data_IF_605338744763
#
_entry.id   IF_605338744763
#
_cell.length_a   1.000
_cell.length_b   1.000
_cell.length_c   1.000
_cell.angle_alpha   90.00
_cell.angle_beta   90.00
_cell.angle_gamma   90.00
#
_symmetry.space_group_name_H-M   'P 1'
#
loop_
_entity.id
_entity.type
_entity.pdbx_description
1 polymer ?
#
# COMPACT_ATOMS: atom_id res chain seq x y z
N UNK A 1 9.40 -21.33 -13.21
CA UNK A 1 9.54 -22.28 -13.14
C UNK A 1 8.62 -23.22 -14.80
N UNK A 2 8.96 -24.19 -14.77
CA UNK A 2 8.85 -24.85 -16.62
C UNK A 2 7.82 -26.29 -16.18
N UNK A 3 6.31 -26.63 -16.63
CA UNK A 3 5.94 -27.54 -16.42
C UNK A 3 5.96 -27.83 -17.49
N UNK A 4 6.36 -29.63 -18.03
CA UNK A 4 6.58 -30.15 -18.91
C UNK A 4 5.45 -31.31 -19.24
N UNK A 5 4.46 -31.55 -20.54
CA UNK A 5 3.70 -32.57 -20.48
C UNK A 5 4.68 -34.10 -20.90
N UNK A 6 4.42 -35.23 -20.85
CA UNK A 6 4.37 -36.08 -21.81
C UNK A 6 3.55 -37.25 -21.39
N UNK A 7 3.05 -37.48 -22.49
CA UNK A 7 2.42 -39.06 -22.84
C UNK A 7 3.17 -39.90 -23.06
N UNK A 8 2.98 -41.03 -22.40
CA UNK A 8 3.46 -42.41 -22.26
C UNK A 8 2.60 -43.49 -22.71
N UNK A 9 2.36 -44.27 -23.51
CA UNK A 9 1.22 -45.45 -23.90
C UNK A 9 -0.14 -44.75 -23.44
N UNK A 10 -0.40 -43.33 -23.87
CA UNK A 10 -1.55 -42.77 -24.10
C UNK A 10 -1.82 -42.13 -22.43
N UNK A 11 -1.07 -42.32 -21.47
CA UNK A 11 -1.39 -41.52 -20.31
C UNK A 11 -0.73 -40.17 -20.16
N UNK A 12 -1.24 -38.84 -20.43
CA UNK A 12 -0.65 -37.82 -20.05
C UNK A 12 -0.05 -37.63 -18.12
N UNK A 13 1.45 -37.27 -18.12
CA UNK A 13 1.69 -36.69 -17.27
C UNK A 13 1.93 -35.22 -17.48
N UNK A 14 2.64 -34.98 -16.28
CA UNK A 14 3.79 -33.43 -16.31
C UNK A 14 4.41 -33.61 -15.31
N UNK A 15 5.77 -32.80 -15.12
CA UNK A 15 6.85 -32.56 -14.63
C UNK A 15 7.47 -30.97 -14.44
N UNK A 16 7.32 -30.99 -13.11
CA UNK A 16 7.65 -29.38 -13.05
C UNK A 16 8.81 -29.37 -12.87
N UNK A 17 10.01 -28.42 -13.72
CA UNK A 17 11.23 -28.41 -13.33
C UNK A 17 11.34 -26.72 -13.12
N UNK A 18 12.30 -26.31 -11.94
CA UNK A 18 12.25 -24.72 -11.73
C UNK A 18 14.36 -24.48 -11.84
N UNK A 19 14.27 -23.46 -11.97
CA UNK A 19 15.73 -22.58 -12.01
C UNK A 19 15.56 -21.41 -10.68
N UNK A 20 16.75 -21.00 -9.69
CA UNK A 20 17.02 -20.40 -8.83
C UNK A 20 16.59 -19.32 -9.65
N UNK A 21 17.58 -17.71 -9.12
CA UNK A 21 17.82 -16.58 -9.61
C UNK A 21 18.97 -16.52 -10.14
N UNK A 22 20.38 -17.58 -10.25
CA UNK A 22 21.41 -17.74 -10.26
C UNK A 22 21.15 -18.63 -11.91
N UNK A 23 20.21 -19.31 -12.44
CA UNK A 23 20.21 -20.11 -13.32
C UNK A 23 20.25 -21.70 -12.71
N UNK A 24 20.84 -21.60 -11.52
CA UNK A 24 20.62 -23.22 -11.23
C UNK A 24 19.41 -24.14 -11.18
N UNK A 25 19.75 -25.30 -11.43
CA UNK A 25 18.15 -25.57 -11.39
C UNK A 25 18.01 -26.45 -9.82
N UNK A 26 17.01 -26.20 -9.40
CA UNK A 26 16.21 -26.22 -8.03
C UNK A 26 16.08 -27.55 -7.69
N UNK A 27 16.35 -28.08 -6.60
CA UNK A 27 16.70 -29.70 -6.10
C UNK A 27 15.11 -30.24 -6.22
N UNK A 28 14.96 -31.71 -6.54
CA UNK A 28 13.71 -32.47 -6.91
C UNK A 28 12.76 -32.33 -5.87
N UNK A 29 13.54 -32.12 -4.66
CA UNK A 29 12.93 -32.08 -3.08
C UNK A 29 11.95 -31.15 -3.15
N UNK A 30 12.13 -30.10 -3.98
CA UNK A 30 11.57 -28.68 -3.34
C UNK A 30 10.44 -28.69 -4.18
N UNK A 31 9.74 -30.06 -5.22
CA UNK A 31 9.00 -29.91 -6.39
C UNK A 31 8.12 -30.99 -6.20
N UNK A 32 7.06 -31.11 -7.32
CA UNK A 32 6.15 -32.03 -7.42
C UNK A 32 7.14 -33.22 -7.53
N UNK A 33 6.67 -34.42 -7.04
CA UNK A 33 7.52 -36.08 -7.74
C UNK A 33 7.42 -35.87 -9.42
N UNK A 34 7.92 -36.25 -10.12
CA UNK A 34 8.16 -36.64 -11.35
C UNK A 34 7.05 -37.18 -11.75
N UNK A 35 6.35 -37.12 -13.32
CA UNK A 35 5.08 -37.52 -14.28
C UNK A 35 4.21 -38.06 -13.29
N UNK A 36 3.44 -36.95 -12.94
CA UNK A 36 2.17 -37.08 -12.06
C UNK A 36 1.22 -36.96 -13.45
N UNK A 37 0.36 -37.61 -12.46
CA UNK A 37 -1.06 -37.47 -13.58
C UNK A 37 -1.49 -36.58 -13.87
N UNK A 38 -1.89 -35.92 -15.25
CA UNK A 38 -2.81 -34.68 -15.60
C UNK A 38 -4.10 -35.25 -15.92
N UNK A 39 -4.93 -34.45 -15.05
CA UNK A 39 -6.73 -34.47 -15.57
C UNK A 39 -7.10 -32.96 -16.00
N UNK A 40 -7.79 -32.51 -16.84
CA UNK A 40 -8.15 -31.31 -17.16
C UNK A 40 -8.27 -31.04 -16.64
N UNK A 41 -8.26 -29.47 -16.31
CA UNK A 41 -8.80 -28.72 -14.91
C UNK A 41 -8.44 -29.36 -13.33
N UNK A 42 -8.35 -29.93 -13.27
CA UNK A 42 -7.68 -30.50 -11.87
C UNK A 42 -6.55 -29.16 -11.43
N UNK A 43 -6.46 -28.45 -10.27
CA UNK A 43 -5.70 -27.72 -9.96
C UNK A 43 -4.36 -28.93 -9.51
N UNK A 44 -2.99 -27.52 -10.16
CA UNK A 44 -1.45 -28.16 -10.02
C UNK A 44 -1.62 -26.79 -9.15
N UNK A 45 -0.37 -27.35 -7.69
CA UNK A 45 -0.48 -26.76 -6.53
C UNK A 45 1.18 -27.36 -6.59
N UNK A 46 2.06 -26.13 -6.17
CA UNK A 46 3.44 -26.67 -5.99
C UNK A 46 4.19 -25.23 -5.37
N UNK A 47 5.25 -25.33 -4.10
CA UNK A 47 5.53 -23.91 -3.83
C UNK A 47 4.68 -22.65 -3.42
N UNK A 48 3.36 -22.70 -2.83
CA UNK A 48 2.78 -21.79 -3.10
C UNK A 48 2.05 -21.22 -4.11
N UNK A 49 1.95 -21.54 -4.95
CA UNK A 49 1.56 -21.27 -6.34
C UNK A 49 0.29 -22.30 -6.52
N UNK A 50 -0.65 -21.86 -7.28
CA UNK A 50 -1.78 -22.72 -7.76
C UNK A 50 -1.96 -22.35 -9.45
N UNK A 51 -2.40 -23.16 -10.09
CA UNK A 51 -3.02 -22.92 -11.69
C UNK A 51 -3.99 -23.91 -11.54
N UNK A 52 -4.60 -23.88 -12.73
CA UNK A 52 -5.18 -25.14 -13.40
C UNK A 52 -4.98 -24.93 -15.02
N UNK A 53 -4.80 -26.21 -15.77
CA UNK A 53 -4.61 -26.57 -17.16
C UNK A 53 -5.92 -26.58 -17.77
N UNK A 54 -6.47 -26.57 -18.79
CA UNK A 54 -7.88 -26.60 -19.36
C UNK A 54 -7.23 -27.61 -20.60
N UNK A 55 -8.28 -28.52 -21.28
CA UNK A 55 -7.69 -29.16 -22.65
C UNK A 55 -7.28 -30.37 -22.65
N UNK A 56 -6.16 -30.86 -23.98
CA UNK A 56 -5.21 -32.07 -23.95
C UNK A 56 -4.03 -31.56 -24.52
N UNK A 57 -3.48 -31.41 -23.69
CA UNK A 57 -1.75 -31.14 -24.14
C UNK A 57 -1.15 -32.06 -24.60
N UNK A 58 -0.53 -31.92 -25.80
CA UNK A 58 0.58 -32.89 -26.52
C UNK A 58 1.65 -33.00 -26.01
N UNK A 59 2.41 -34.35 -26.46
CA UNK A 59 3.59 -34.61 -25.92
C UNK A 59 4.89 -33.52 -26.16
N UNK A 60 5.41 -32.65 -24.93
CA UNK A 60 6.23 -32.02 -25.34
C UNK A 60 5.72 -30.30 -24.79
N UNK A 61 4.14 -30.68 -24.87
CA UNK A 61 3.89 -28.92 -24.57
C UNK A 61 4.26 -29.00 -23.09
N UNK A 62 5.14 -27.07 -23.30
CA UNK A 62 5.50 -26.76 -21.72
C UNK A 62 4.99 -25.35 -21.09
N UNK A 63 4.34 -24.90 -19.91
CA UNK A 63 4.28 -23.77 -19.53
C UNK A 63 4.82 -23.23 -18.85
N UNK A 64 5.57 -21.99 -18.95
CA UNK A 64 6.35 -20.98 -18.12
C UNK A 64 5.83 -20.76 -17.18
N UNK A 65 5.66 -20.70 -15.82
CA UNK A 65 5.38 -19.74 -14.31
C UNK A 65 6.42 -18.87 -14.44
N UNK A 66 6.81 -17.62 -14.59
CA UNK A 66 7.29 -16.88 -13.81
C UNK A 66 6.83 -15.62 -12.98
N UNK A 67 7.31 -15.30 -12.18
CA UNK A 67 7.51 -14.31 -11.55
C UNK A 67 6.52 -12.94 -12.28
N UNK A 68 5.92 -11.96 -11.88
CA UNK A 68 4.97 -11.20 -12.79
C UNK A 68 6.57 -10.21 -12.80
N UNK A 69 6.24 -9.25 -13.90
CA UNK A 69 7.19 -8.37 -14.40
C UNK A 69 6.32 -6.90 -14.16
N UNK A 70 7.25 -5.78 -14.41
CA UNK A 70 6.65 -4.88 -14.54
C UNK A 70 6.60 -4.45 -16.41
N UNK A 71 4.85 -4.43 -16.54
CA UNK A 71 4.38 -4.15 -17.80
C UNK A 71 3.99 -3.04 -17.96
N UNK A 72 4.13 -1.93 -18.91
CA UNK A 72 3.44 -0.71 -18.84
C UNK A 72 1.96 -1.16 -19.50
N UNK A 73 1.14 -0.13 -19.18
CA UNK A 73 -0.58 -0.92 -19.74
C UNK A 73 -0.62 -0.24 -21.14
N UNK A 74 0.09 0.71 -21.57
CA UNK A 74 0.51 1.13 -23.07
C UNK A 74 1.04 -0.29 -23.74
N UNK A 75 1.56 -0.92 -23.18
CA UNK A 75 1.91 -1.95 -23.94
C UNK A 75 1.06 -3.21 -23.68
N UNK A 76 0.56 -3.04 -22.80
CA UNK A 76 -0.74 -4.02 -22.43
C UNK A 76 -1.51 -4.16 -23.54
N UNK A 77 -2.07 -3.05 -24.03
CA UNK A 77 -2.74 -2.24 -24.99
C UNK A 77 -2.50 -2.49 -26.09
N UNK A 78 -1.04 -2.35 -26.93
CA UNK A 78 -0.78 -3.03 -28.36
C UNK A 78 -0.43 -4.27 -28.13
N UNK A 79 -0.24 -4.69 -27.18
CA UNK A 79 -0.04 -6.19 -27.33
C UNK A 79 -1.64 -6.74 -27.63
N UNK A 80 -2.59 -6.11 -26.53
CA UNK A 80 -3.39 -6.89 -27.46
C UNK A 80 -4.31 -6.40 -28.99
N UNK A 81 -3.74 -5.61 -29.27
CA UNK A 81 -4.11 -5.00 -30.36
C UNK A 81 -3.71 -5.88 -31.65
N UNK A 82 -2.40 -6.04 -31.17
CA UNK A 82 -1.44 -7.78 -32.20
C UNK A 82 -2.20 -8.30 -31.92
N UNK A 83 -2.45 -9.24 -31.01
CA UNK A 83 -3.43 -10.34 -30.36
C UNK A 83 -4.19 -10.75 -31.43
N UNK A 84 -5.31 -9.25 -31.44
CA UNK A 84 -6.54 -9.46 -32.41
C UNK A 84 -6.47 -9.21 -33.73
N UNK A 85 -5.53 -8.69 -33.75
CA UNK A 85 -5.26 -8.55 -35.47
C UNK A 85 -4.53 -9.67 -36.20
N UNK A 86 -3.87 -10.83 -35.52
CA UNK A 86 -3.52 -12.09 -35.77
C UNK A 86 -4.40 -12.96 -35.92
N UNK A 87 -4.55 -13.54 -37.27
CA UNK A 87 -4.97 -14.35 -38.13
C UNK A 87 -5.12 -15.63 -37.53
N UNK A 88 -5.89 -16.27 -36.97
CA UNK A 88 -6.47 -17.16 -36.11
C UNK A 88 -6.84 -18.61 -37.68
N UNK A 89 -5.25 -20.06 -37.74
CA UNK A 89 -6.07 -20.35 -38.72
C UNK A 89 -6.72 -21.16 -38.36
N UNK A 90 -7.84 -21.71 -39.35
CA UNK A 90 -9.02 -22.92 -38.95
C UNK A 90 -8.43 -24.09 -38.91
N UNK A 91 -8.74 -25.05 -37.61
CA UNK A 91 -8.28 -26.51 -37.35
C UNK A 91 -6.89 -26.31 -36.56
N UNK A 92 -6.02 -24.97 -36.37
CA UNK A 92 -5.26 -24.89 -35.68
C UNK A 92 -5.73 -24.85 -33.81
N UNK A 93 -5.63 -26.27 -33.27
CA UNK A 93 -5.90 -26.08 -31.95
C UNK A 93 -4.93 -25.13 -30.94
N UNK A 94 -3.52 -25.79 -31.24
CA UNK A 94 -2.67 -25.37 -30.42
C UNK A 94 -2.82 -23.41 -30.67
N UNK A 95 -2.97 -22.88 -31.94
CA UNK A 95 -2.67 -21.24 -32.11
C UNK A 95 -4.23 -20.90 -31.52
N UNK A 96 -5.10 -21.49 -31.05
CA UNK A 96 -6.90 -21.06 -30.60
C UNK A 96 -5.94 -20.94 -29.15
N UNK A 97 -5.43 -22.44 -28.39
CA UNK A 97 -5.08 -22.29 -27.01
C UNK A 97 -4.47 -20.67 -26.10
N UNK A 98 -3.32 -20.35 -27.12
CA UNK A 98 -2.62 -19.31 -27.27
C UNK A 98 -2.83 -18.52 -26.98
N UNK A 99 -4.49 -18.19 -28.28
CA UNK A 99 -5.12 -16.78 -28.38
C UNK A 99 -5.42 -17.06 -26.76
N UNK A 100 -6.63 -17.37 -26.69
CA UNK A 100 -6.85 -17.57 -25.00
C UNK A 100 -6.24 -17.13 -24.27
N UNK A 101 -5.04 -17.81 -23.71
CA UNK A 101 -3.96 -17.42 -22.85
C UNK A 101 -3.52 -16.47 -23.09
N UNK A 102 -3.27 -15.89 -24.39
CA UNK A 102 -2.52 -14.16 -24.32
C UNK A 102 -3.51 -13.19 -23.93
N UNK A 103 -4.64 -13.61 -24.37
CA UNK A 103 -6.38 -12.90 -23.93
C UNK A 103 -6.35 -12.80 -22.53
N UNK A 104 -6.48 -13.70 -21.71
CA UNK A 104 -6.47 -13.55 -20.45
C UNK A 104 -5.20 -13.38 -19.51
N UNK A 105 -3.81 -13.02 -20.06
CA UNK A 105 -3.08 -12.43 -19.93
C UNK A 105 -2.97 -11.14 -19.90
N UNK A 106 -3.74 -10.74 -20.95
CA UNK A 106 -3.61 -9.27 -21.41
C UNK A 106 -5.15 -8.27 -20.28
N UNK A 107 -5.95 -9.55 -20.06
CA UNK A 107 -7.07 -8.86 -19.63
C UNK A 107 -6.55 -9.03 -17.49
N UNK A 108 -5.72 -9.57 -17.16
CA UNK A 108 -4.89 -9.60 -15.76
C UNK A 108 -4.49 -8.45 -15.79
N UNK A 109 -3.20 -7.82 -16.83
CA UNK A 109 -2.64 -6.56 -16.83
C UNK A 109 -3.24 -5.82 -17.23
N UNK A 110 -4.50 -5.42 -17.63
CA UNK A 110 -5.46 -4.62 -17.75
C UNK A 110 -6.27 -3.98 -16.27
N UNK A 111 -6.65 -4.94 -15.48
CA UNK A 111 -7.15 -5.06 -14.24
C UNK A 111 -5.97 -4.51 -13.07
N UNK A 112 -5.18 -5.06 -13.11
CA UNK A 112 -3.73 -4.65 -12.39
C UNK A 112 -3.53 -3.07 -12.80
N UNK A 113 -3.86 -2.85 -14.18
CA UNK A 113 -3.18 -1.05 -14.81
C UNK A 113 -4.72 -0.30 -14.16
N UNK A 114 -5.80 -1.10 -14.22
CA UNK A 114 -6.82 0.02 -13.27
C UNK A 114 -7.21 0.22 -11.74
N UNK A 115 -5.99 -1.04 -10.95
CA UNK A 115 -5.64 -1.38 -9.82
C UNK A 115 -5.25 0.16 -9.35
N UNK A 116 -3.73 0.51 -9.83
CA UNK A 116 -3.11 1.34 -9.96
C UNK A 116 -3.31 2.49 -10.49
N UNK A 117 -4.16 3.00 -10.93
CA UNK A 117 -4.81 4.66 -11.59
C UNK A 117 -5.82 4.52 -10.06
N UNK A 118 -6.73 3.41 -10.24
CA UNK A 118 -7.81 3.71 -8.65
C UNK A 118 -6.76 4.04 -7.62
N UNK A 119 -5.75 3.28 -6.97
CA UNK A 119 -4.91 3.50 -6.29
C UNK A 119 -4.00 5.17 -6.37
N UNK A 120 -3.66 5.78 -7.05
CA UNK A 120 -3.57 6.45 -7.89
C UNK A 120 -4.65 8.09 -7.50
N UNK A 121 -5.63 7.58 -7.93
CA UNK A 121 -6.91 8.63 -7.62
C UNK A 121 -7.21 8.51 -5.71
N UNK A 122 -7.35 7.33 -5.08
CA UNK A 122 -7.37 7.76 -3.59
C UNK A 122 -6.40 8.45 -3.05
N UNK A 123 -4.86 8.30 -3.32
CA UNK A 123 -3.85 9.21 -2.52
C UNK A 123 -4.45 10.38 -3.00
N UNK A 124 -4.72 10.91 -4.33
CA UNK A 124 -5.12 12.52 -4.61
C UNK A 124 -6.16 12.54 -3.68
N UNK A 125 -7.05 11.86 -3.47
CA UNK A 125 -8.53 12.36 -2.68
C UNK A 125 -7.54 12.40 -0.99
N UNK A 126 -6.94 11.35 -0.49
CA UNK A 126 -6.48 11.76 0.72
C UNK A 126 -5.86 13.19 0.96
N UNK A 127 -4.91 13.38 -0.03
CA UNK A 127 -4.63 14.67 -0.17
C UNK A 127 -5.29 16.06 0.01
N UNK A 128 -5.95 15.79 -1.47
CA UNK A 128 -7.38 16.76 -1.16
C UNK A 128 -8.33 17.40 -0.02
N UNK A 129 -8.73 16.04 0.68
CA UNK A 129 -9.03 16.03 2.11
C UNK A 129 -8.18 16.73 3.20
N UNK A 130 -7.01 16.18 3.00
CA UNK A 130 -5.56 16.78 3.97
C UNK A 130 -5.81 18.56 3.39
N UNK A 131 -5.88 18.99 2.34
CA UNK A 131 -5.72 20.17 1.65
C UNK A 131 -6.89 20.66 2.57
N UNK A 132 -7.88 20.35 2.52
CA UNK A 132 -9.31 20.99 3.02
C UNK A 132 -9.32 21.16 4.51
N UNK A 133 -8.55 20.23 5.06
CA UNK A 133 -8.97 20.04 6.77
C UNK A 133 -7.20 21.28 7.31
N UNK A 134 -6.62 21.13 6.35
CA UNK A 134 -5.10 22.40 6.55
C UNK A 134 -6.00 23.71 6.29
N UNK A 135 -7.15 24.03 5.30
CA UNK A 135 -7.60 25.50 5.12
C UNK A 135 -9.00 25.50 6.38
N UNK A 136 -9.61 24.39 6.83
CA UNK A 136 -10.19 24.69 7.47
C UNK A 136 -9.23 25.08 9.07
N UNK A 137 -8.24 24.95 9.48
CA UNK A 137 -7.24 25.15 10.66
C UNK A 137 -6.95 26.51 10.30
N UNK A 138 -6.62 26.83 9.13
CA UNK A 138 -5.86 28.26 8.81
C UNK A 138 -6.83 29.11 9.35
N UNK A 139 -7.95 28.78 8.70
CA UNK A 139 -9.51 29.96 8.85
C UNK A 139 -9.63 29.96 10.70
N UNK A 140 -9.16 29.38 11.22
CA UNK A 140 -9.79 28.53 12.95
C UNK A 140 -8.47 29.77 13.74
N UNK A 141 -7.43 29.30 13.03
CA UNK A 141 -5.83 30.08 13.52
C UNK A 141 -6.35 31.91 13.24
N UNK A 142 -6.54 31.71 12.08
CA UNK A 142 -7.20 33.26 11.71
C UNK A 142 -8.08 34.17 12.80
N UNK A 143 -9.21 33.69 12.57
CA UNK A 143 -10.21 34.11 13.76
C UNK A 143 -9.33 34.05 15.31
N UNK A 144 -8.75 33.38 16.02
CA UNK A 144 -8.18 33.16 17.12
C UNK A 144 -7.25 34.39 17.45
N UNK A 145 -6.04 34.42 16.01
CA UNK A 145 -5.38 35.67 15.99
C UNK A 145 -6.23 37.06 16.03
N UNK A 146 -7.27 37.27 15.46
CA UNK A 146 -8.28 38.21 15.24
C UNK A 146 -8.84 38.17 16.51
N UNK A 147 -9.47 37.52 17.23
CA UNK A 147 -9.99 37.59 18.37
C UNK A 147 -8.47 37.97 19.52
N UNK A 148 -7.27 37.65 19.44
CA UNK A 148 -6.27 37.83 20.20
C UNK A 148 -5.94 39.28 20.38
N UNK A 149 -6.04 39.58 18.89
CA UNK A 149 -5.80 40.90 18.44
C UNK A 149 -6.95 41.89 19.62
N UNK A 150 -8.01 41.69 18.98
CA UNK A 150 -8.97 42.60 19.69
C UNK A 150 -8.64 42.72 21.26
N UNK A 151 -8.71 41.19 21.52
CA UNK A 151 -8.49 41.48 23.48
C UNK A 151 -6.92 42.22 23.93
N UNK A 152 -6.05 42.09 22.83
CA UNK A 152 -5.13 42.84 22.98
C UNK A 152 -5.23 44.87 23.35
N UNK A 153 -6.19 44.85 22.09
CA UNK A 153 -6.74 46.35 21.49
C UNK A 153 -7.56 46.78 22.52
N UNK A 154 -8.81 45.80 23.32
CA UNK A 154 -9.55 45.83 23.78
C UNK A 154 -9.63 46.17 25.52
N UNK A 155 -8.43 45.50 25.83
CA UNK A 155 -7.30 45.40 27.23
C UNK A 155 -7.36 47.07 27.32
N UNK A 156 -7.73 47.57 27.89
CA UNK A 156 -7.58 49.00 28.74
C UNK A 156 -6.59 48.76 29.67
N UNK A 157 -5.39 48.95 29.06
CA UNK A 157 -4.14 48.84 29.65
C UNK A 157 -3.90 49.55 30.91
N UNK A 158 -4.79 50.89 31.34
CA UNK A 158 -4.95 51.58 32.50
C UNK A 158 -4.96 50.80 33.20
N UNK A 159 -6.80 50.15 33.48
CA UNK A 159 -7.06 49.13 34.45
C UNK A 159 -6.12 47.97 34.87
N UNK A 160 -5.69 47.00 33.69
CA UNK A 160 -4.74 46.53 33.78
C UNK A 160 -3.43 47.02 34.50
N UNK A 161 -2.74 48.42 34.61
CA UNK A 161 -1.74 48.70 35.15
C UNK A 161 -2.32 49.01 36.62
N UNK A 162 -3.32 49.05 36.60
CA UNK A 162 -3.86 49.50 37.87
C UNK A 162 -4.02 48.27 38.65
N UNK A 163 -4.32 47.09 38.04
CA UNK A 163 -4.95 45.75 38.69
C UNK A 163 -3.05 45.19 39.01
N UNK A 164 -2.22 45.19 38.04
CA UNK A 164 -1.10 44.96 38.47
C UNK A 164 -0.57 45.49 39.07
N UNK A 165 -0.82 46.67 39.52
CA UNK A 165 -0.01 47.82 40.52
C UNK A 165 -0.46 46.81 42.02
N UNK A 166 -1.97 47.39 42.14
CA UNK A 166 -2.68 46.33 43.40
C UNK A 166 -2.20 45.11 43.66
N UNK A 167 -1.99 44.29 42.89
CA UNK A 167 -1.16 42.58 43.26
C UNK A 167 0.28 42.97 43.83
N UNK A 168 0.99 43.60 42.78
CA UNK A 168 2.53 44.33 43.68
C UNK A 168 2.21 44.55 44.76
N UNK A 169 1.64 45.58 44.96
CA UNK A 169 1.82 46.19 46.63
C UNK A 169 0.97 45.19 47.58
N UNK A 170 -0.52 44.40 46.99
CA UNK A 170 -0.36 43.18 47.86
C UNK A 170 0.81 42.30 48.32
N UNK A 171 1.32 41.68 47.11
CA UNK A 171 2.85 41.09 47.48
C UNK A 171 3.40 41.31 48.26
N UNK A 172 4.17 42.80 48.14
CA UNK A 172 5.10 43.68 48.83
C UNK A 172 4.48 43.44 50.45
N UNK A 173 3.22 43.94 50.47
CA UNK A 173 2.11 43.95 51.84
C UNK A 173 2.60 42.07 52.66
N UNK A 174 2.35 41.37 51.89
CA UNK A 174 2.22 40.15 52.46
C UNK A 174 4.33 39.80 52.21
N UNK A 175 4.97 39.83 51.62
CA UNK A 175 6.13 39.99 52.28
C UNK A 175 6.35 40.50 53.26
N UNK A 176 6.47 41.65 53.30
CA UNK A 176 6.75 42.17 55.00
C UNK A 176 5.92 41.69 56.36
N UNK A 177 4.82 41.46 55.69
CA UNK A 177 3.90 40.84 56.98
C UNK A 177 4.66 39.29 57.40
N UNK A 178 5.21 39.28 55.82
CA UNK A 178 5.87 37.65 56.27
C UNK A 178 7.06 37.79 57.24
N UNK A 179 7.61 39.02 56.87
CA UNK A 179 8.94 39.42 57.51
C UNK A 179 8.50 39.73 58.91
N UNK A 180 8.05 40.52 59.18
CA UNK A 180 7.19 40.81 60.38
C UNK A 180 6.89 39.88 61.55
N UNK A 181 5.81 38.40 60.82
CA UNK A 181 5.71 37.52 62.08
C UNK A 181 6.59 36.38 62.07
N UNK A 182 7.68 36.35 60.94
CA UNK A 182 8.76 35.59 61.22
C UNK A 182 9.88 36.68 62.28
N UNK A 183 10.03 37.40 62.39
CA UNK A 183 10.69 38.15 63.46
C UNK A 183 10.38 38.46 64.31
N UNK A 184 8.92 37.98 64.76
CA UNK A 184 8.06 37.59 66.07
C UNK A 184 8.15 36.35 66.70
N UNK A 185 8.51 35.89 65.88
CA UNK A 185 8.81 33.96 66.25
C UNK A 185 10.10 33.72 66.61
N UNK A 186 11.40 34.61 66.73
CA UNK A 186 12.32 34.01 66.77
C UNK A 186 12.69 34.82 68.59
N UNK A 187 11.71 35.95 68.38
CA UNK A 187 12.30 36.45 70.21
C UNK A 187 11.31 36.49 71.14
N UNK A 188 9.94 35.22 70.58
CA UNK A 188 9.63 34.62 71.84
C UNK A 188 9.59 33.30 72.02
N UNK A 189 10.75 32.26 71.59
CA UNK A 189 11.30 31.30 71.97
C UNK A 189 12.56 30.98 72.72
N UNK A 190 13.29 32.46 73.05
CA UNK A 190 14.37 32.27 74.20
C UNK A 190 14.46 33.20 75.32
N UNK A 191 12.89 32.83 75.87
CA UNK A 191 12.57 33.50 77.40
C UNK A 191 12.85 32.01 78.56
#
# INVERSE_FOLDING_TARGET
>A
YTLTFSITAGVTTYTVSGTDASGVALPAASLPSANQPYTSGQTIAFNGIQFNIQGQPANGDSFNVAPSTHVPIFQTVQNLITLLNTPLPAGNSTASSNFTQQLQTAEGNLNQGLNAILTGNVALGTNLSTLTNLTATENSLNIQYQSTISQIQDTNYTSTLSLLSQEKLSLQAAMQSFTSISSLSLFNYLR
#
